data_IF_114530442801
#
_entry.id   IF_114530442801
#
_cell.length_a   1.000
_cell.length_b   1.000
_cell.length_c   1.000
_cell.angle_alpha   90.00
_cell.angle_beta   90.00
_cell.angle_gamma   90.00
#
_symmetry.space_group_name_H-M   'P 1'
#
loop_
_entity.id
_entity.type
_entity.pdbx_description
1 polymer ?
#
# COMPACT_ATOMS: atom_id res chain seq x y z
N UNK A 1 26.06 -2.93 -14.54
CA UNK A 1 25.51 -2.60 -13.66
C UNK A 1 25.32 -3.44 -12.17
N UNK A 2 25.76 -3.08 -11.25
CA UNK A 2 25.10 -3.96 -9.87
C UNK A 2 23.99 -3.63 -9.56
N UNK A 3 22.99 -4.44 -9.76
CA UNK A 3 21.43 -4.54 -9.54
C UNK A 3 21.56 -4.01 -8.17
N UNK A 4 21.54 -2.52 -7.59
CA UNK A 4 21.04 -2.01 -6.32
C UNK A 4 19.07 -2.56 -6.31
N UNK A 5 19.46 -3.40 -4.61
CA UNK A 5 17.90 -3.68 -4.27
C UNK A 5 16.84 -2.27 -3.67
N UNK A 6 17.46 -0.87 -3.90
CA UNK A 6 17.24 0.16 -3.34
C UNK A 6 15.80 0.60 -3.90
N UNK A 7 15.82 0.94 -5.29
CA UNK A 7 14.85 0.94 -6.05
C UNK A 7 13.64 0.14 -5.51
N UNK A 8 13.29 -0.82 -5.47
CA UNK A 8 12.20 -1.56 -4.58
C UNK A 8 11.49 -1.46 -3.61
N UNK A 9 12.44 -0.90 -2.52
CA UNK A 9 12.06 -0.25 -1.52
C UNK A 9 11.27 1.21 -1.38
N UNK A 10 12.13 1.84 -2.71
CA UNK A 10 11.57 3.69 -2.88
C UNK A 10 10.46 3.37 -3.71
N UNK A 11 9.91 2.29 -4.36
CA UNK A 11 8.51 2.20 -5.22
C UNK A 11 7.66 1.86 -4.08
N UNK A 12 8.00 1.24 -3.07
CA UNK A 12 6.86 -0.03 -2.48
C UNK A 12 7.16 1.78 -1.01
N UNK A 13 7.81 2.24 -0.68
CA UNK A 13 6.95 3.42 0.11
C UNK A 13 6.63 4.47 -0.54
N UNK A 14 6.76 4.90 -1.72
CA UNK A 14 5.81 6.03 -2.19
C UNK A 14 4.62 5.52 -2.26
N UNK A 15 4.08 4.43 -3.39
CA UNK A 15 3.20 3.17 -3.30
C UNK A 15 2.21 3.26 -2.11
N UNK A 16 2.64 3.05 -1.00
CA UNK A 16 2.45 2.60 0.39
C UNK A 16 1.79 4.39 0.76
N UNK A 17 2.43 5.73 1.06
CA UNK A 17 2.32 6.63 1.27
C UNK A 17 1.06 7.52 0.26
N UNK A 18 1.21 7.32 -0.73
CA UNK A 18 0.19 7.30 -2.13
C UNK A 18 -1.34 6.62 -1.45
N UNK A 19 -1.39 5.21 -1.35
CA UNK A 19 -2.25 4.66 -1.16
C UNK A 19 -3.13 4.74 0.22
N UNK A 20 -2.29 5.04 1.08
CA UNK A 20 -2.77 5.57 2.82
C UNK A 20 -3.47 7.12 2.70
N UNK A 21 -2.77 8.14 1.84
CA UNK A 21 -3.50 9.36 1.61
C UNK A 21 -4.64 9.18 0.68
N UNK A 22 -4.82 8.20 -0.16
CA UNK A 22 -6.17 8.03 -0.70
C UNK A 22 -6.84 7.41 -0.23
N UNK A 23 -6.81 6.59 1.05
CA UNK A 23 -7.71 5.76 1.88
C UNK A 23 -8.39 6.73 3.33
N UNK A 24 -7.41 8.30 3.53
CA UNK A 24 -7.82 9.02 4.20
C UNK A 24 -8.48 9.83 3.80
N UNK A 25 -8.19 10.22 2.60
CA UNK A 25 -9.40 11.17 1.27
C UNK A 25 -10.38 10.54 1.18
N UNK A 26 -10.54 9.04 0.46
CA UNK A 26 -12.29 8.47 0.07
C UNK A 26 -12.75 8.43 2.15
N UNK A 27 -12.00 8.66 2.58
CA UNK A 27 -12.93 8.14 4.05
C UNK A 27 -13.42 9.38 4.42
N UNK A 28 -13.16 10.49 4.09
CA UNK A 28 -13.35 11.79 4.43
C UNK A 28 -14.66 11.80 3.84
N UNK A 29 -14.72 11.89 2.56
CA UNK A 29 -15.83 12.10 0.98
C UNK A 29 -16.64 11.00 1.09
N UNK A 30 -16.95 10.11 2.26
CA UNK A 30 -17.95 9.09 2.39
C UNK A 30 -19.10 9.82 3.58
N UNK A 31 -19.82 10.40 2.79
CA UNK A 31 -20.76 10.46 3.75
C UNK A 31 -21.59 9.89 5.16
N UNK A 32 -21.77 10.18 5.91
CA UNK A 32 -22.81 9.79 7.27
C UNK A 32 -24.10 9.41 6.84
N UNK A 33 -24.48 8.50 7.05
CA UNK A 33 -25.91 7.25 7.10
C UNK A 33 -26.21 6.79 8.22
N UNK A 34 -27.49 6.85 8.39
CA UNK A 34 -28.09 6.69 9.68
C UNK A 34 -28.17 5.24 10.37
N UNK A 35 -28.47 4.54 8.49
CA UNK A 35 -27.94 3.15 8.41
C UNK A 35 -26.33 2.24 9.09
N UNK A 36 -25.78 3.20 9.35
CA UNK A 36 -24.32 2.70 9.60
C UNK A 36 -23.54 2.50 8.17
N UNK A 37 -24.10 1.75 6.98
CA UNK A 37 -23.73 1.48 5.54
C UNK A 37 -22.34 2.17 5.19
N UNK A 38 -22.32 3.45 5.64
CA UNK A 38 -20.74 4.35 5.68
C UNK A 38 -19.82 3.55 6.27
N UNK A 39 -20.44 3.17 7.63
CA UNK A 39 -18.95 2.24 8.56
C UNK A 39 -18.49 0.96 7.67
N UNK A 40 -19.92 0.30 6.99
CA UNK A 40 -18.92 -0.96 5.82
C UNK A 40 -18.29 -0.32 4.57
N UNK A 41 -18.17 0.86 4.37
CA UNK A 41 -17.70 1.08 2.92
C UNK A 41 -16.54 1.94 2.84
N UNK A 42 -16.38 2.62 3.90
CA UNK A 42 -14.77 3.00 4.67
C UNK A 42 -14.08 1.81 4.75
N UNK A 43 -14.72 0.34 5.33
CA UNK A 43 -14.06 -0.19 6.02
C UNK A 43 -12.95 -1.62 4.35
N UNK A 44 -14.55 -1.20 3.72
CA UNK A 44 -14.03 -1.51 2.05
C UNK A 44 -13.05 -1.12 1.56
N UNK A 45 -12.87 0.14 1.59
CA UNK A 45 -12.37 1.10 0.68
C UNK A 45 -10.97 1.21 1.54
N UNK A 46 -10.76 1.45 2.96
CA UNK A 46 -9.41 0.49 3.45
C UNK A 46 -8.57 -0.21 3.02
N UNK A 47 -9.24 -1.23 3.14
CA UNK A 47 -8.81 -3.13 2.11
C UNK A 47 -8.44 -2.63 0.91
N UNK A 48 -9.06 -1.87 0.26
CA UNK A 48 -8.88 -1.85 -1.39
C UNK A 48 -7.55 -1.54 -1.53
N UNK A 49 -7.75 -0.37 -1.15
CA UNK A 49 -6.18 0.62 -0.88
C UNK A 49 -5.19 -0.08 -0.29
N UNK A 50 -5.24 -1.05 0.79
CA UNK A 50 -4.32 -1.83 0.93
C UNK A 50 -4.03 -2.89 -0.09
N UNK A 51 -4.99 -3.62 -0.30
CA UNK A 51 -4.57 -4.33 -1.15
C UNK A 51 -3.82 -4.13 -2.43
N UNK A 52 -4.06 -2.66 -3.03
CA UNK A 52 -3.95 -1.84 -4.49
C UNK A 52 -2.25 -2.04 -3.92
N UNK A 53 -2.22 -1.72 -2.39
CA UNK A 53 -0.43 -1.35 -2.29
C UNK A 53 0.42 -2.83 -2.61
N UNK A 54 -0.12 -3.47 -2.02
CA UNK A 54 0.71 -4.79 -2.27
C UNK A 54 0.78 -5.27 -4.22
N UNK A 55 -0.25 -4.89 -4.61
CA UNK A 55 -0.09 -5.15 -5.93
C UNK A 55 0.50 -4.14 -6.96
N UNK A 56 0.29 -2.55 -7.08
CA UNK A 56 0.93 -1.25 -7.21
C UNK A 56 2.65 -1.41 -6.92
N UNK A 57 3.21 -1.83 -5.82
CA UNK A 57 4.50 -1.62 -5.38
C UNK A 57 4.97 -2.79 -6.43
N UNK A 58 4.49 -3.89 -6.28
CA UNK A 58 5.20 -5.31 -7.10
C UNK A 58 4.73 -5.10 -8.82
N UNK A 59 3.78 -4.63 -8.66
CA UNK A 59 3.72 -4.14 -10.57
C UNK A 59 4.45 -2.92 -10.72
N UNK A 60 4.50 -1.76 -10.45
CA UNK A 60 5.67 -0.83 -11.00
C UNK A 60 6.95 -1.38 -10.95
N UNK A 61 7.53 -1.76 -9.65
CA UNK A 61 8.60 -2.56 -9.78
C UNK A 61 9.16 -3.45 -11.07
N UNK A 62 7.90 -4.36 -11.42
CA UNK A 62 8.31 -5.55 -12.47
C UNK A 62 8.07 -4.41 -13.64
N UNK A 63 7.48 -3.74 -13.71
CA UNK A 63 7.24 -2.74 -15.00
C UNK A 63 8.41 -1.89 -15.42
N UNK A 64 8.99 -1.46 -14.00
CA UNK A 64 9.83 0.03 -14.33
C UNK A 64 11.00 -0.68 -14.36
N UNK A 65 11.55 -1.52 -13.12
CA UNK A 65 13.04 -1.47 -13.12
C UNK A 65 13.22 -3.18 -13.31
N UNK A 66 12.37 -4.54 -13.78
CA UNK A 66 12.93 -5.42 -13.97
C UNK A 66 13.68 -5.77 -15.72
N UNK A 67 12.98 -5.16 -16.33
CA UNK A 67 13.28 -4.15 -17.60
C UNK A 67 14.41 -4.02 -17.91
N UNK A 68 15.24 -3.53 -16.99
CA UNK A 68 16.57 -2.85 -17.08
C UNK A 68 17.63 -4.44 -16.43
N UNK A 69 17.27 -5.66 -16.09
CA UNK A 69 18.08 -6.30 -15.64
C UNK A 69 18.27 -7.51 -16.46
N UNK A 70 19.33 -7.59 -17.14
CA UNK A 70 19.78 -8.94 -18.31
C UNK A 70 20.44 -10.01 -17.49
N UNK A 71 21.21 -9.83 -16.44
CA UNK A 71 21.28 -11.08 -15.64
C UNK A 71 20.35 -12.00 -14.94
N UNK A 72 20.38 -13.17 -15.13
CA UNK A 72 19.13 -13.64 -14.56
C UNK A 72 19.38 -14.18 -12.78
N UNK A 73 20.18 -14.23 -12.60
CA UNK A 73 20.60 -14.13 -11.08
C UNK A 73 20.35 -13.00 -10.74
N UNK A 74 20.87 -11.76 -10.96
CA UNK A 74 20.15 -10.49 -10.51
C UNK A 74 18.69 -10.05 -10.84
N UNK A 75 17.77 -11.13 -11.69
CA UNK A 75 17.03 -11.12 -11.99
C UNK A 75 15.65 -11.29 -10.99
N UNK A 76 16.44 -12.72 -10.19
CA UNK A 76 15.59 -13.72 -9.09
C UNK A 76 15.45 -12.96 -8.06
N UNK A 77 16.74 -12.15 -7.65
CA UNK A 77 17.12 -11.32 -6.54
C UNK A 77 16.27 -10.52 -6.56
N UNK A 78 16.31 -9.35 -7.61
CA UNK A 78 15.28 -8.24 -7.29
C UNK A 78 13.68 -8.47 -7.63
N UNK A 79 13.62 -9.77 -7.45
CA UNK A 79 11.93 -10.08 -7.76
C UNK A 79 11.61 -10.33 -6.35
N UNK A 80 12.32 -11.17 -5.49
CA UNK A 80 12.31 -11.32 -4.43
C UNK A 80 12.46 -10.27 -3.45
N UNK A 81 13.39 -9.33 -3.56
CA UNK A 81 13.07 -7.76 -3.06
C UNK A 81 12.19 -7.21 -3.01
N UNK A 82 11.70 -7.24 -4.32
CA UNK A 82 9.99 -6.50 -4.79
C UNK A 82 8.76 -7.16 -3.54
N UNK A 83 8.91 -8.45 -4.06
CA UNK A 83 7.90 -9.22 -3.01
C UNK A 83 7.94 -8.68 -1.61
N UNK A 84 9.38 -8.85 -1.01
CA UNK A 84 9.57 -8.08 0.44
C UNK A 84 9.18 -7.02 0.63
N UNK A 85 9.77 -5.95 -0.30
CA UNK A 85 9.52 -4.60 -0.31
C UNK A 85 7.81 -4.30 -0.19
N UNK A 86 7.22 -4.95 -1.18
CA UNK A 86 5.63 -4.69 -1.28
C UNK A 86 4.52 -5.40 0.11
N UNK A 87 5.55 -6.30 0.64
CA UNK A 87 4.40 -7.27 1.48
C UNK A 87 4.79 -6.21 2.84
N UNK A 88 6.06 -5.62 2.78
CA UNK A 88 6.72 -4.77 4.27
C UNK A 88 5.59 -3.34 3.86
N UNK A 89 5.42 -2.83 3.12
CA UNK A 89 4.62 -1.60 2.80
C UNK A 89 3.11 -2.25 2.83
N UNK A 90 2.67 -2.75 2.39
CA UNK A 90 1.14 -3.26 3.20
C UNK A 90 1.28 -3.43 4.62
N UNK A 91 2.45 -4.10 4.88
CA UNK A 91 2.30 -4.12 6.70
C UNK A 91 2.01 -2.96 7.34
N UNK A 92 3.11 -2.05 7.11
CA UNK A 92 3.34 -0.52 7.37
C UNK A 92 1.78 0.45 7.14
N UNK A 93 1.11 -0.09 6.18
CA UNK A 93 -0.04 0.59 5.89
C UNK A 93 -1.29 0.05 6.80
N UNK A 94 -1.24 -1.38 7.67
CA UNK A 94 -2.15 -1.51 8.36
C UNK A 94 -1.86 -1.14 9.45
N UNK A 95 -0.60 -1.14 9.47
CA UNK A 95 -0.15 -0.46 11.07
C UNK A 95 -0.33 0.62 11.86
N UNK A 96 -0.37 2.12 10.80
CA UNK A 96 -0.08 2.90 10.47
C UNK A 96 -1.86 3.55 10.64
N UNK A 97 -2.96 2.49 10.19
CA UNK A 97 -4.13 2.37 9.45
C UNK A 97 -4.45 1.98 11.38
N UNK A 98 -3.93 1.00 11.86
CA UNK A 98 -4.23 0.81 12.86
C UNK A 98 -4.33 1.48 14.47
N UNK A 99 -3.29 2.29 14.13
CA UNK A 99 -2.85 3.77 14.77
C UNK A 99 -3.70 4.74 14.96
N UNK A 100 -3.75 5.01 13.26
CA UNK A 100 -5.04 6.18 13.09
C UNK A 100 -6.25 5.86 13.65
N UNK A 101 -6.77 4.49 13.38
CA UNK A 101 -8.04 4.34 13.76
C UNK A 101 -8.07 4.31 15.16
N UNK A 102 -7.28 4.20 16.22
CA UNK A 102 -7.02 3.79 17.71
C UNK A 102 -7.28 5.50 18.21
N UNK A 103 -6.59 6.11 17.54
CA UNK A 103 -5.78 7.43 17.75
C UNK A 103 -7.23 8.84 17.78
N UNK A 104 -7.86 8.52 16.99
CA UNK A 104 -8.57 9.50 16.26
C UNK A 104 -10.08 9.59 16.53
N UNK A 105 -11.00 10.10 16.71
CA UNK A 105 -12.01 10.04 16.25
C UNK A 105 -13.30 10.16 15.10
N UNK A 106 -14.24 9.75 14.79
CA UNK A 106 -15.16 10.01 13.44
C UNK A 106 -14.91 8.91 12.66
N UNK A 107 -14.88 9.28 11.34
CA UNK A 107 -14.54 8.54 10.02
C UNK A 107 -13.66 7.45 9.88
N UNK A 108 -12.42 8.10 10.50
CA UNK A 108 -10.87 7.13 10.28
C UNK A 108 -11.01 6.02 11.38
N UNK A 109 -11.84 6.80 12.27
CA UNK A 109 -12.19 5.54 13.85
C UNK A 109 -12.53 3.79 13.20
N UNK A 110 -13.47 4.24 12.38
CA UNK A 110 -13.92 2.92 11.57
C UNK A 110 -13.43 2.16 10.52
N UNK A 111 -11.72 2.56 10.42
CA UNK A 111 -11.58 1.46 9.53
C UNK A 111 -10.72 0.09 9.75
N UNK A 112 -10.91 -0.17 11.55
CA UNK A 112 -11.26 -1.83 12.03
C UNK A 112 -12.27 -2.00 12.76
#
# INVERSE_FOLDING_TARGET
MQTSVFPCYMVAIIVFVAMFLLAVIVSQMISFKPDRSDVAARKVWFWVFGALTLVASFGIDFLVNVNSITVPTLYSKFLIHSCIAAFSAFALYILLGIVISKSTRGKLASWF
#
